data_IF_444283488592
#
_entry.id   IF_444283488592
#
_cell.length_a   1.000
_cell.length_b   1.000
_cell.length_c   1.000
_cell.angle_alpha   90.00
_cell.angle_beta   90.00
_cell.angle_gamma   90.00
#
_symmetry.space_group_name_H-M   'P 1'
#
loop_
_entity.id
_entity.type
_entity.pdbx_description
1 polymer ?
#
# COMPACT_ATOMS: atom_id res chain seq x y z
N UNK A 1 -9.22 47.05 -15.69
CA UNK A 1 -8.96 45.65 -16.28
C UNK A 1 -7.98 44.76 -15.48
N UNK A 2 -8.62 43.83 -14.64
CA UNK A 2 -7.87 42.81 -13.87
C UNK A 2 -8.59 41.82 -13.20
N UNK A 3 -9.24 41.24 -14.09
CA UNK A 3 -10.23 40.00 -13.91
C UNK A 3 -9.54 39.18 -15.02
N UNK A 4 -8.07 39.26 -15.62
CA UNK A 4 -7.56 38.32 -16.45
C UNK A 4 -6.22 37.86 -15.88
N UNK A 5 -5.62 38.26 -14.92
CA UNK A 5 -4.88 37.74 -14.19
C UNK A 5 -5.15 37.06 -12.94
N UNK A 6 -6.11 37.22 -12.38
CA UNK A 6 -6.98 36.39 -11.33
C UNK A 6 -7.30 34.95 -11.83
N UNK A 7 -7.70 35.28 -13.19
CA UNK A 7 -8.25 33.72 -14.00
C UNK A 7 -6.89 32.80 -14.13
N UNK A 8 -6.04 33.22 -14.30
CA UNK A 8 -4.72 32.25 -14.72
C UNK A 8 -4.09 31.89 -12.94
N UNK A 9 -4.14 32.60 -12.25
CA UNK A 9 -3.74 32.14 -10.84
C UNK A 9 -4.43 30.99 -10.22
N UNK A 10 -5.69 31.45 -10.23
CA UNK A 10 -6.89 30.12 -9.81
C UNK A 10 -6.55 29.39 -10.67
N UNK A 11 -6.72 29.24 -12.00
CA UNK A 11 -6.11 27.78 -12.60
C UNK A 11 -4.94 27.28 -12.14
N UNK A 12 -3.87 28.16 -12.07
CA UNK A 12 -2.60 27.03 -11.57
C UNK A 12 -2.92 27.12 -10.20
N UNK A 13 -3.40 27.34 -9.17
CA UNK A 13 -3.80 27.05 -8.04
C UNK A 13 -4.36 25.99 -8.16
N UNK A 14 -5.57 25.97 -8.95
CA UNK A 14 -6.60 24.54 -9.40
C UNK A 14 -5.39 23.11 -9.47
N UNK A 15 -4.85 22.79 -10.58
CA UNK A 15 -3.94 22.39 -11.10
C UNK A 15 -2.99 21.95 -10.28
N UNK A 16 -2.21 22.52 -9.36
CA UNK A 16 -1.77 22.14 -8.48
C UNK A 16 -2.13 21.25 -7.42
N UNK A 17 -3.42 21.32 -6.76
CA UNK A 17 -4.22 20.80 -6.25
C UNK A 17 -4.61 19.36 -6.80
N UNK A 18 -5.14 19.42 -7.68
CA UNK A 18 -4.93 18.44 -8.56
C UNK A 18 -4.55 17.13 -8.79
N UNK A 19 -2.66 17.83 -9.39
CA UNK A 19 -1.36 17.23 -9.37
C UNK A 19 -1.12 16.33 -7.77
N UNK A 20 -1.32 17.22 -7.08
CA UNK A 20 -0.89 16.96 -5.29
C UNK A 20 -1.81 15.69 -4.65
N UNK A 21 -3.72 15.44 -4.96
CA UNK A 21 -3.87 14.21 -5.20
C UNK A 21 -3.65 13.16 -5.71
N UNK A 22 -3.37 13.58 -6.91
CA UNK A 22 -3.25 12.44 -8.07
C UNK A 22 -2.07 11.79 -7.63
N UNK A 23 -0.44 12.51 -7.53
CA UNK A 23 0.64 11.80 -6.58
C UNK A 23 0.19 10.89 -5.55
N UNK A 24 -0.74 11.70 -4.34
CA UNK A 24 -0.99 10.98 -3.32
C UNK A 24 -1.96 9.58 -3.38
N UNK A 25 -2.42 9.74 -4.73
CA UNK A 25 -3.27 8.51 -4.95
C UNK A 25 -2.55 7.57 -5.54
N UNK A 26 -1.75 7.95 -6.58
CA UNK A 26 -0.38 6.44 -6.79
C UNK A 26 0.27 6.09 -5.65
N UNK A 27 1.18 7.55 -4.78
CA UNK A 27 1.66 6.80 -3.96
C UNK A 27 0.98 5.22 -2.77
N UNK A 28 -0.87 6.21 -2.46
CA UNK A 28 -0.67 4.99 -1.77
C UNK A 28 -1.12 3.76 -1.85
N UNK A 29 -1.13 3.41 -3.45
CA UNK A 29 -1.72 2.55 -4.03
C UNK A 29 -0.23 1.79 -4.15
N UNK A 30 0.52 2.56 -4.02
CA UNK A 30 2.41 2.02 -4.55
C UNK A 30 2.78 1.32 -3.18
N UNK A 31 2.39 2.09 -2.07
CA UNK A 31 2.89 1.55 -0.32
C UNK A 31 1.35 0.63 -0.62
N UNK A 32 0.75 0.32 -0.56
CA UNK A 32 -0.28 -0.54 -0.56
C UNK A 32 0.28 -2.45 -1.41
N UNK A 33 0.57 -1.54 -2.08
CA UNK A 33 1.37 -3.02 -3.14
C UNK A 33 2.81 -3.36 -2.49
N UNK A 34 3.54 -2.22 -2.39
CA UNK A 34 4.54 -2.81 -1.46
C UNK A 34 3.99 -3.85 -0.03
N UNK A 35 3.64 -3.30 0.69
CA UNK A 35 2.89 -3.64 2.05
C UNK A 35 2.85 -5.16 1.79
N UNK A 36 2.01 -5.25 0.74
CA UNK A 36 1.32 -6.97 0.60
C UNK A 36 1.72 -7.99 0.15
N UNK A 37 3.61 -6.98 -1.12
CA UNK A 37 4.47 -8.19 -1.21
C UNK A 37 5.29 -8.54 -0.10
N UNK A 38 5.58 -7.36 1.15
CA UNK A 38 6.37 -7.60 2.14
C UNK A 38 5.86 -8.80 2.90
N UNK A 39 4.71 -8.57 3.05
CA UNK A 39 3.49 -9.12 4.48
C UNK A 39 3.47 -10.50 4.03
N UNK A 40 3.12 -10.60 2.42
CA UNK A 40 3.24 -11.90 1.56
C UNK A 40 4.11 -13.39 2.31
N UNK A 41 5.49 -12.78 2.39
CA UNK A 41 6.50 -13.14 2.73
C UNK A 41 6.18 -13.66 4.58
N UNK A 42 5.72 -12.76 5.14
CA UNK A 42 5.86 -13.00 6.97
C UNK A 42 4.47 -13.74 6.85
N UNK A 43 3.19 -14.17 5.79
CA UNK A 43 2.23 -15.01 5.87
C UNK A 43 2.42 -16.28 5.34
N UNK A 44 3.86 -16.69 5.62
CA UNK A 44 4.63 -17.63 4.82
C UNK A 44 5.42 -18.39 5.87
N UNK A 45 4.67 -19.78 6.34
CA UNK A 45 5.56 -20.15 7.64
C UNK A 45 6.08 -21.93 7.03
N UNK A 46 7.68 -21.74 7.07
CA UNK A 46 8.59 -22.73 6.67
C UNK A 46 8.11 -23.88 7.89
N UNK A 47 7.88 -24.98 7.50
CA UNK A 47 7.92 -26.53 8.49
C UNK A 47 9.07 -27.40 7.67
N UNK A 48 9.76 -27.76 8.29
CA UNK A 48 10.65 -28.76 8.27
C UNK A 48 10.47 -29.89 8.12
N UNK A 49 10.49 -31.22 8.03
CA UNK A 49 10.39 -32.07 8.45
C UNK A 49 11.68 -32.77 8.55
N UNK A 50 12.14 -33.59 9.56
CA UNK A 50 13.33 -33.74 10.01
C UNK A 50 13.90 -35.09 9.63
N UNK A 51 12.58 -35.68 8.98
CA UNK A 51 13.00 -37.18 8.22
C UNK A 51 13.58 -37.72 7.10
N UNK A 52 13.35 -36.34 5.91
CA UNK A 52 13.39 -36.21 4.69
C UNK A 52 13.97 -35.10 4.63
N UNK A 53 14.25 -34.17 5.51
CA UNK A 53 14.95 -32.97 4.78
C UNK A 53 13.68 -31.84 3.83
N UNK A 54 12.65 -32.62 4.16
CA UNK A 54 11.28 -31.95 3.27
C UNK A 54 11.18 -30.22 3.53
N UNK A 55 11.03 -29.58 2.81
CA UNK A 55 10.18 -28.20 3.75
C UNK A 55 9.05 -28.11 3.25
N UNK A 56 7.90 -27.85 3.53
CA UNK A 56 6.51 -27.82 3.35
C UNK A 56 6.47 -26.07 3.90
N UNK A 57 5.40 -25.32 2.90
CA UNK A 57 4.94 -24.16 3.25
C UNK A 57 3.63 -24.24 3.65
N UNK A 58 3.29 -23.35 4.90
CA UNK A 58 1.62 -22.99 4.93
C UNK A 58 1.57 -21.53 5.21
N UNK A 59 0.15 -21.18 4.38
CA UNK A 59 -0.18 -20.05 4.40
C UNK A 59 -0.64 -19.50 6.01
N UNK A 60 0.18 -18.29 6.74
CA UNK A 60 -0.73 -17.95 7.99
C UNK A 60 -1.01 -16.17 7.55
N UNK A 61 -2.55 -16.50 7.82
CA UNK A 61 -3.15 -15.55 7.33
C UNK A 61 -2.94 -14.28 8.78
N UNK A 62 -2.64 -14.87 9.84
CA UNK A 62 -2.61 -13.99 11.13
C UNK A 62 -1.35 -13.59 10.94
N UNK A 63 -0.23 -14.25 10.70
CA UNK A 63 1.28 -13.42 10.84
C UNK A 63 1.03 -12.12 9.39
N UNK A 64 0.52 -12.66 8.69
CA UNK A 64 0.44 -11.20 7.39
C UNK A 64 -0.51 -10.68 7.86
N UNK A 65 -1.69 -10.37 8.45
CA UNK A 65 -2.59 -9.51 9.11
C UNK A 65 -2.04 -8.44 9.62
N UNK A 66 -1.50 -9.11 11.18
CA UNK A 66 -0.62 -8.59 11.75
C UNK A 66 0.83 -7.49 11.44
N UNK A 67 1.73 -8.14 9.89
CA UNK A 67 2.50 -7.44 9.30
C UNK A 67 1.67 -6.05 8.85
N UNK A 68 0.77 -6.60 7.94
CA UNK A 68 -0.38 -5.60 7.42
C UNK A 68 -0.33 -4.14 7.79
N UNK A 69 -1.12 -4.65 9.75
CA UNK A 69 -1.18 -3.69 10.66
C UNK A 69 -0.29 -3.18 11.00
N UNK A 70 1.10 -3.32 11.28
CA UNK A 70 2.25 -3.05 11.89
C UNK A 70 2.49 -1.65 10.57
N UNK A 71 2.70 -2.08 9.52
CA UNK A 71 2.24 -1.31 8.26
C UNK A 71 1.37 -0.21 8.01
N UNK A 72 0.37 0.07 8.98
CA UNK A 72 -0.76 0.68 9.03
C UNK A 72 -1.49 0.81 8.23
N UNK A 73 -1.88 -0.67 7.36
CA UNK A 73 -2.95 -0.95 6.26
C UNK A 73 -3.98 -2.30 7.30
N UNK A 74 -4.91 -1.72 7.06
CA UNK A 74 -5.87 -3.26 7.16
C UNK A 74 -6.01 -4.39 6.23
N UNK A 75 -5.44 -5.36 6.74
CA UNK A 75 -5.64 -6.69 5.75
C UNK A 75 -6.95 -7.00 5.25
N UNK A 76 -8.23 -6.64 5.84
CA UNK A 76 -9.36 -6.89 6.00
C UNK A 76 -9.63 -6.00 4.75
N UNK A 77 -10.36 -6.49 3.71
CA UNK A 77 -10.54 -5.82 2.51
C UNK A 77 -11.81 -5.26 2.98
N UNK A 78 -12.05 -4.76 3.95
CA UNK A 78 -13.50 -4.25 4.89
C UNK A 78 -13.40 -2.56 4.85
N UNK A 79 -13.54 -1.63 4.33
CA UNK A 79 -14.10 -0.52 4.34
C UNK A 79 -15.83 -0.44 4.64
#
# INVERSE_FOLDING_TARGET
>A
MNKQSSMEVIATALVLIVATVFIYMQSSKFLKEYAVGQCLQAGIEEYGYPEDNAKSTTPNMEAYRDCMNLMGFSADGQK
#
